data_IF_006948738987
#
_entry.id   IF_006948738987
#
_cell.length_a   1.000
_cell.length_b   1.000
_cell.length_c   1.000
_cell.angle_alpha   90.00
_cell.angle_beta   90.00
_cell.angle_gamma   90.00
#
_symmetry.space_group_name_H-M   'P 1'
#
loop_
_entity.id
_entity.type
_entity.pdbx_description
1 polymer ?
#
# COMPACT_ATOMS: atom_id res chain seq x y z
N UNK A 1 -12.85 29.24 5.68
CA UNK A 1 -11.70 27.64 4.76
C UNK A 1 -12.43 26.13 5.74
N UNK A 2 -13.05 25.46 4.46
CA UNK A 2 -13.42 24.20 5.05
C UNK A 2 -12.57 23.36 5.36
N UNK A 3 -12.31 22.67 5.98
CA UNK A 3 -11.40 21.77 6.52
C UNK A 3 -10.94 20.75 5.04
N UNK A 4 -10.22 20.42 4.27
CA UNK A 4 -10.10 19.22 3.53
C UNK A 4 -10.37 17.72 3.96
N UNK A 5 -11.70 17.24 3.60
CA UNK A 5 -12.03 16.03 3.98
C UNK A 5 -11.66 15.00 3.25
N UNK A 6 -11.57 13.43 3.47
CA UNK A 6 -10.94 12.08 2.90
C UNK A 6 -12.04 12.04 1.54
N UNK A 7 -13.30 12.33 1.45
CA UNK A 7 -14.02 12.21 0.53
C UNK A 7 -14.17 13.24 -0.47
N UNK A 8 -13.70 14.43 -0.12
CA UNK A 8 -13.28 15.45 -1.48
C UNK A 8 -12.34 15.22 -2.44
N UNK A 9 -13.07 15.34 -3.40
CA UNK A 9 -13.05 14.43 -5.02
C UNK A 9 -11.30 15.38 -5.43
N UNK A 10 -11.22 16.55 -5.41
CA UNK A 10 -9.78 17.39 -5.18
C UNK A 10 -9.29 17.28 -4.02
N UNK A 11 -8.50 16.68 -3.07
CA UNK A 11 -7.61 17.18 -1.85
C UNK A 11 -6.62 18.25 -2.67
N UNK A 12 -6.95 19.36 -1.77
CA UNK A 12 -5.99 20.56 -1.79
C UNK A 12 -4.56 19.71 -1.11
N UNK A 13 -4.38 18.71 -0.82
CA UNK A 13 -2.93 18.45 -0.62
C UNK A 13 -2.04 17.63 -1.63
N UNK A 14 -0.76 18.02 -1.42
CA UNK A 14 -0.11 18.04 -3.27
C UNK A 14 0.30 16.49 -2.60
N UNK A 15 -0.34 15.80 -3.71
CA UNK A 15 0.70 14.07 -4.06
C UNK A 15 2.17 13.99 -4.02
N UNK A 16 2.60 14.73 -3.02
CA UNK A 16 4.35 14.06 -2.72
C UNK A 16 4.67 12.72 -2.43
N UNK A 17 5.22 12.22 -3.57
CA UNK A 17 5.78 10.90 -3.81
C UNK A 17 6.90 10.55 -2.74
N UNK A 18 7.04 9.63 -2.47
CA UNK A 18 8.53 9.37 -1.56
C UNK A 18 9.09 8.34 -2.00
N UNK A 19 10.54 7.74 -2.03
CA UNK A 19 10.74 6.62 -2.26
C UNK A 19 10.76 5.59 -0.81
N UNK A 20 10.63 4.26 -0.86
CA UNK A 20 10.10 3.45 0.04
C UNK A 20 10.80 2.29 -0.44
N UNK A 21 11.72 1.58 0.83
CA UNK A 21 12.48 0.87 0.55
C UNK A 21 11.95 -0.43 1.72
N UNK A 22 11.77 -1.85 1.22
CA UNK A 22 11.30 -2.40 2.17
C UNK A 22 11.81 -3.96 1.96
N UNK A 23 11.30 -4.98 2.41
CA UNK A 23 11.71 -6.28 2.13
C UNK A 23 10.46 -6.88 2.33
N UNK A 24 10.22 -7.96 0.57
CA UNK A 24 8.62 -8.29 0.82
C UNK A 24 9.53 -9.47 -0.08
N UNK A 25 8.70 -11.18 0.85
CA UNK A 25 9.20 -12.15 0.21
C UNK A 25 10.93 -12.36 0.21
N UNK A 26 11.80 -11.62 1.70
CA UNK A 26 13.00 -11.71 1.57
C UNK A 26 13.61 -11.12 0.86
N UNK A 27 12.68 -10.27 -0.37
CA UNK A 27 14.11 -9.57 -1.73
C UNK A 27 13.69 -8.15 -0.96
N UNK A 28 14.78 -7.25 -1.25
CA UNK A 28 14.76 -5.50 -0.98
C UNK A 28 13.87 -5.03 -2.59
N UNK A 29 12.87 -4.23 -2.05
CA UNK A 29 11.88 -3.35 -3.16
C UNK A 29 12.24 -1.97 -3.14
N UNK A 30 12.49 -1.09 -4.09
CA UNK A 30 12.69 0.01 -3.89
C UNK A 30 10.98 0.57 -4.73
N UNK A 31 10.20 1.56 -3.75
CA UNK A 31 8.51 1.64 -4.40
C UNK A 31 8.73 3.22 -3.93
N UNK A 32 7.66 3.78 -4.58
CA UNK A 32 6.74 4.74 -3.86
C UNK A 32 5.58 5.21 -3.14
N UNK A 33 5.54 5.36 -2.82
CA UNK A 33 4.54 6.06 -1.95
C UNK A 33 3.94 7.61 -1.71
N UNK A 34 2.61 8.15 -0.80
CA UNK A 34 2.12 9.73 -0.37
C UNK A 34 2.01 9.31 1.31
N UNK A 35 1.88 10.79 1.53
CA UNK A 35 1.38 10.90 3.01
C UNK A 35 -0.02 10.27 2.92
N UNK A 36 -1.16 10.75 1.94
CA UNK A 36 -2.13 10.20 2.02
C UNK A 36 -2.60 8.42 1.77
N UNK A 37 -1.79 8.13 1.48
CA UNK A 37 -2.04 6.54 1.23
C UNK A 37 -1.43 5.62 2.64
N UNK A 38 -2.00 4.53 2.87
CA UNK A 38 -2.39 3.73 3.55
C UNK A 38 -0.71 3.19 4.04
N UNK A 39 -0.19 3.34 5.38
CA UNK A 39 1.51 2.83 5.93
C UNK A 39 2.13 3.41 5.14
N UNK A 40 2.16 4.41 5.08
CA UNK A 40 2.95 5.25 3.76
C UNK A 40 4.68 5.04 3.82
N UNK A 41 5.19 4.71 5.25
CA UNK A 41 6.70 4.52 5.50
C UNK A 41 7.18 3.05 5.59
N UNK A 42 5.98 2.11 5.28
CA UNK A 42 7.03 0.77 5.50
C UNK A 42 5.43 0.16 5.25
N UNK A 43 5.94 -1.46 5.28
CA UNK A 43 4.37 -2.43 5.75
C UNK A 43 3.86 -2.42 6.39
N UNK A 44 2.53 -2.78 6.67
CA UNK A 44 1.74 -2.58 7.81
C UNK A 44 1.84 -4.08 8.47
N UNK A 45 1.76 -4.21 10.03
CA UNK A 45 1.65 -5.12 10.84
C UNK A 45 0.51 -6.13 10.26
N UNK A 46 -0.60 -6.10 10.09
CA UNK A 46 -1.43 -6.38 9.50
C UNK A 46 -1.23 -6.97 8.36
N UNK A 47 -0.82 -5.98 7.41
CA UNK A 47 -0.35 -7.16 6.57
C UNK A 47 0.89 -7.96 6.00
N UNK A 48 1.61 -7.73 7.12
CA UNK A 48 2.67 -8.54 7.43
C UNK A 48 2.25 -9.68 7.59
N UNK A 49 1.69 -9.60 8.97
CA UNK A 49 0.52 -11.04 9.21
C UNK A 49 0.07 -11.85 7.71
N UNK A 50 -0.63 -10.88 7.44
CA UNK A 50 -1.54 -11.87 6.08
C UNK A 50 -0.80 -12.30 5.17
N UNK A 51 0.45 -11.55 4.53
CA UNK A 51 1.55 -11.84 3.89
C UNK A 51 2.46 -13.28 4.43
N UNK A 52 2.49 -13.63 6.46
CA UNK A 52 3.12 -14.95 6.70
C UNK A 52 2.26 -15.64 6.28
N UNK A 53 0.69 -15.83 7.09
CA UNK A 53 0.17 -16.57 7.28
C UNK A 53 -1.00 -16.88 6.41
N UNK A 54 -0.97 -16.01 5.13
CA UNK A 54 -1.95 -16.92 3.77
C UNK A 54 -1.49 -17.60 2.89
N UNK A 55 -2.54 -18.65 2.87
CA UNK A 55 -1.92 -19.57 1.49
C UNK A 55 -1.33 -19.13 0.62
N UNK A 56 -0.33 -19.90 -0.32
CA UNK A 56 -0.08 -19.11 -1.65
C UNK A 56 -1.33 -18.79 -2.75
N UNK A 57 -1.22 -17.81 -3.30
CA UNK A 57 -2.24 -17.26 -4.06
C UNK A 57 -2.36 -18.69 -5.38
N UNK A 58 -3.75 -19.29 -5.79
CA UNK A 58 -4.03 -20.01 -7.02
C UNK A 58 -2.78 -20.17 -7.61
N UNK A 59 -2.31 -20.81 -8.39
CA UNK A 59 -1.72 -20.66 -9.46
C UNK A 59 -2.13 -20.25 -10.85
N UNK A 60 -3.49 -20.15 -11.27
CA UNK A 60 -4.33 -19.97 -12.18
C UNK A 60 -5.16 -19.22 -11.96
N UNK A 61 -5.82 -18.25 -12.79
CA UNK A 61 -7.06 -17.43 -12.94
C UNK A 61 -6.55 -15.97 -12.20
N UNK A 62 -7.44 -15.11 -12.10
CA UNK A 62 -7.32 -13.91 -11.92
C UNK A 62 -7.66 -12.90 -9.86
N UNK A 63 -6.25 -12.97 -9.59
CA UNK A 63 -6.86 -12.28 -8.42
C UNK A 63 -7.04 -10.91 -7.84
N UNK A 64 -7.58 -10.31 -7.15
CA UNK A 64 -7.84 -9.09 -6.86
C UNK A 64 -7.55 -8.38 -5.52
N UNK A 65 -6.33 -7.48 -5.53
CA UNK A 65 -6.18 -6.72 -4.35
C UNK A 65 -6.98 -5.68 -4.06
N UNK A 66 -8.46 -5.77 -2.98
CA UNK A 66 -8.96 -4.50 -2.43
C UNK A 66 -8.39 -3.55 -1.26
N UNK A 67 -8.36 -2.84 -1.91
CA UNK A 67 -7.81 -1.27 -1.46
C UNK A 67 -6.24 -2.08 -1.31
N UNK A 68 -5.89 -1.59 -2.24
CA UNK A 68 -4.52 -2.10 -2.48
C UNK A 68 -3.20 -0.92 -1.99
N UNK A 69 -3.67 -0.12 -1.59
CA UNK A 69 -2.47 1.28 -1.10
C UNK A 69 -1.72 0.97 -1.87
N UNK A 70 -0.86 1.17 -1.43
CA UNK A 70 0.50 1.35 -2.52
C UNK A 70 0.99 -0.55 -2.94
N UNK A 71 0.39 -0.92 -2.91
CA UNK A 71 0.10 -2.58 -3.48
C UNK A 71 1.74 -3.55 -2.15
N UNK A 72 1.65 -3.65 -1.22
CA UNK A 72 2.37 -4.49 -0.77
C UNK A 72 1.94 -5.96 -0.90
N UNK A 73 0.61 -6.46 -1.43
CA UNK A 73 0.73 -7.84 -1.75
C UNK A 73 0.58 -8.48 -3.07
N UNK A 74 1.04 -7.31 -3.88
CA UNK A 74 0.46 -7.29 -5.53
C UNK A 74 2.10 -7.70 -6.05
#
# INVERSE_FOLDING_TARGET
>A
MEPAHYFNAQPDVPDVRRPLAVVLEGEERALETSAGIFSPDGVDKGTAVLLAEAPDPAAEGALLDIGCGWGPIA
#
